data_IF_322574963314
#
_entry.id   IF_322574963314
#
_cell.length_a   1.000
_cell.length_b   1.000
_cell.length_c   1.000
_cell.angle_alpha   90.00
_cell.angle_beta   90.00
_cell.angle_gamma   90.00
#
_symmetry.space_group_name_H-M   'P 1'
#
loop_
_entity.id
_entity.type
_entity.pdbx_description
1 polymer ?
#
# COMPACT_ATOMS: atom_id res chain seq x y z
N UNK A 1 7.37 -6.32 -2.06
CA UNK A 1 6.96 -6.54 -3.62
C UNK A 1 6.19 -6.75 -4.20
N UNK A 2 5.58 -6.57 -5.26
CA UNK A 2 4.16 -7.11 -5.60
C UNK A 2 4.90 -8.89 -6.58
N UNK A 3 3.56 -9.33 -5.92
CA UNK A 3 3.75 -10.83 -7.08
C UNK A 3 3.20 -10.96 -8.16
N UNK A 4 3.77 -11.15 -9.49
CA UNK A 4 3.49 -10.96 -10.86
C UNK A 4 1.75 -11.33 -10.62
N UNK A 5 1.07 -12.08 -10.33
CA UNK A 5 -0.35 -12.14 -10.36
C UNK A 5 -1.25 -10.64 -9.26
N UNK A 6 -0.27 -9.63 -8.83
CA UNK A 6 -0.72 -8.99 -8.23
C UNK A 6 -0.42 -7.35 -9.37
N UNK A 7 0.07 -7.61 -10.37
CA UNK A 7 0.52 -6.27 -11.38
C UNK A 7 -0.90 -5.99 -11.77
N UNK A 8 -1.00 -5.11 -12.65
CA UNK A 8 -2.46 -4.52 -13.08
C UNK A 8 -3.37 -4.86 -12.14
N UNK A 9 -3.69 -4.54 -11.16
CA UNK A 9 -4.47 -4.79 -10.03
C UNK A 9 -4.79 -3.18 -9.41
N UNK A 10 -5.65 -2.77 -9.62
CA UNK A 10 -6.19 -1.24 -9.55
C UNK A 10 -6.93 -1.27 -8.35
N UNK A 11 -6.93 -2.39 -7.23
CA UNK A 11 -6.88 -2.33 -5.47
C UNK A 11 -6.05 -2.78 -4.94
N UNK A 12 -4.97 -2.61 -5.47
CA UNK A 12 -3.49 -2.05 -4.68
C UNK A 12 -2.50 -1.64 -5.18
N UNK A 13 -2.50 -0.65 -3.93
CA UNK A 13 -1.96 0.65 -4.32
C UNK A 13 -0.30 0.68 -3.75
N UNK A 14 0.55 1.32 -5.02
CA UNK A 14 1.91 0.72 -5.41
C UNK A 14 2.55 2.27 -5.34
N UNK A 15 4.03 2.00 -4.29
CA UNK A 15 5.02 2.61 -3.93
C UNK A 15 5.76 3.36 -4.49
N UNK A 16 6.08 4.97 -4.55
CA UNK A 16 7.24 5.63 -5.77
C UNK A 16 8.45 5.78 -4.29
N UNK A 17 9.50 5.09 -3.95
CA UNK A 17 9.82 5.41 -2.49
C UNK A 17 11.37 6.16 -3.07
N UNK A 18 12.18 7.13 -2.48
CA UNK A 18 13.51 6.91 -3.17
C UNK A 18 14.46 6.05 -1.96
N UNK A 19 15.96 6.39 -2.47
CA UNK A 19 16.53 5.42 -1.83
C UNK A 19 17.18 5.42 -0.01
N UNK A 20 16.17 6.81 -0.02
CA UNK A 20 15.87 6.71 1.57
C UNK A 20 14.47 6.71 2.26
N UNK A 21 13.85 5.70 1.44
CA UNK A 21 12.78 4.98 1.72
C UNK A 21 11.91 6.29 1.80
N UNK A 22 11.93 7.84 1.71
CA UNK A 22 10.96 8.47 1.59
C UNK A 22 9.76 8.58 0.24
N UNK A 23 8.68 8.11 0.52
CA UNK A 23 7.54 8.13 -0.45
C UNK A 23 7.69 9.50 -1.31
N UNK A 24 7.93 8.76 -3.06
CA UNK A 24 7.48 9.92 -4.00
C UNK A 24 6.00 10.51 -4.56
N UNK A 25 5.70 8.92 -4.87
CA UNK A 25 4.10 8.95 -5.00
C UNK A 25 3.68 7.48 -4.97
N UNK A 26 2.16 7.28 -4.69
CA UNK A 26 1.39 6.35 -4.78
C UNK A 26 0.40 6.66 -5.78
N UNK A 27 0.09 5.42 -6.40
CA UNK A 27 -0.78 5.19 -7.13
C UNK A 27 -1.60 3.40 -7.30
N UNK A 28 -2.61 3.75 -8.11
CA UNK A 28 -3.31 2.36 -8.21
C UNK A 28 -3.05 1.94 -9.91
N UNK A 29 -1.76 2.74 -10.28
CA UNK A 29 -1.82 2.02 -11.76
C UNK A 29 -0.06 1.34 -11.09
N UNK A 30 0.41 0.89 -12.45
CA UNK A 30 2.02 0.07 -11.63
C UNK A 30 2.68 1.33 -12.13
N UNK A 31 3.46 1.90 -11.29
CA UNK A 31 4.56 2.76 -11.15
C UNK A 31 5.58 1.88 -9.94
N UNK A 32 7.03 2.16 -10.82
CA UNK A 32 7.54 3.11 -12.13
C UNK A 32 7.40 2.22 -12.90
N UNK A 33 7.10 2.75 -14.12
CA UNK A 33 6.96 1.97 -15.46
C UNK A 33 8.21 1.15 -15.95
N UNK A 34 7.73 -0.67 -15.83
CA UNK A 34 8.65 -0.97 -16.05
C UNK A 34 8.91 -1.50 -17.62
N UNK A 35 9.89 -1.09 -18.19
CA UNK A 35 9.95 -1.77 -19.81
C UNK A 35 10.25 -3.18 -19.97
N UNK A 36 11.31 -3.68 -19.61
CA UNK A 36 11.88 -4.74 -19.45
C UNK A 36 11.06 -5.90 -19.15
N UNK A 37 10.12 -5.65 -18.14
CA UNK A 37 9.27 -6.84 -17.63
C UNK A 37 10.28 -7.59 -16.83
N UNK A 38 10.67 -7.55 -16.71
CA UNK A 38 11.88 -9.01 -16.08
C UNK A 38 12.18 -8.69 -14.06
N UNK A 39 11.92 -7.57 -13.90
CA UNK A 39 11.98 -7.06 -12.03
C UNK A 39 10.72 -6.64 -11.76
N UNK A 40 10.64 -7.59 -10.53
CA UNK A 40 8.99 -6.94 -9.71
C UNK A 40 9.62 -5.49 -8.64
N UNK A 41 10.64 -4.48 -9.13
CA UNK A 41 10.73 -3.30 -8.51
C UNK A 41 9.43 -2.57 -7.94
N UNK A 42 8.02 -3.53 -8.19
CA UNK A 42 6.96 -2.53 -7.60
C UNK A 42 6.58 -3.24 -5.69
N UNK A 43 6.45 -1.76 -5.28
CA UNK A 43 6.28 -1.66 -3.88
C UNK A 43 4.89 -1.84 -4.02
N UNK A 44 4.18 -2.61 -2.77
CA UNK A 44 2.74 -2.36 -2.56
C UNK A 44 2.69 -2.10 -1.32
N UNK A 45 1.34 -0.85 -1.06
CA UNK A 45 1.27 -0.99 0.27
C UNK A 45 0.20 -1.67 0.99
N UNK A 46 0.05 -1.69 2.59
CA UNK A 46 0.33 -2.58 3.21
C UNK A 46 -1.15 -2.28 4.10
N UNK A 47 -1.15 -0.88 3.55
CA UNK A 47 -2.74 0.02 4.88
C UNK A 47 -1.66 -0.17 6.31
N UNK A 48 -0.90 -0.66 6.53
CA UNK A 48 -0.32 0.12 7.55
C UNK A 48 0.61 1.53 7.93
N UNK A 49 -0.33 2.36 8.67
CA UNK A 49 0.15 4.07 8.58
C UNK A 49 0.32 4.38 9.93
N UNK A 50 1.43 4.52 10.50
CA UNK A 50 1.84 5.22 11.63
C UNK A 50 2.10 6.89 11.26
N UNK A 51 1.52 7.45 12.15
CA UNK A 51 1.45 9.36 12.30
C UNK A 51 1.90 9.44 13.80
N UNK A 52 3.08 10.55 13.71
CA UNK A 52 3.19 11.39 15.26
C UNK A 52 1.72 12.30 15.51
N UNK A 53 1.36 12.07 16.86
CA UNK A 53 0.33 12.87 17.08
C UNK A 53 0.00 14.28 16.10
N UNK A 54 1.38 15.33 16.22
CA UNK A 54 0.97 16.19 15.39
C UNK A 54 0.93 16.54 14.12
N UNK A 55 1.29 15.46 13.67
CA UNK A 55 1.41 15.20 12.01
C UNK A 55 -0.02 14.51 11.45
N UNK A 56 -0.72 13.59 12.56
CA UNK A 56 -2.09 13.51 12.24
C UNK A 56 -2.98 14.63 12.33
N UNK A 57 -2.85 15.55 13.22
CA UNK A 57 -3.75 16.66 13.48
C UNK A 57 -3.22 17.35 12.12
N UNK A 58 -2.41 17.96 11.75
CA UNK A 58 -2.30 18.65 10.63
C UNK A 58 -2.69 17.76 9.08
N UNK A 59 -2.78 16.52 9.06
CA UNK A 59 -3.66 15.55 8.50
C UNK A 59 -4.86 15.60 8.11
N UNK A 60 -5.31 15.49 9.22
CA UNK A 60 -6.97 15.20 9.65
C UNK A 60 -7.75 16.69 9.73
N UNK A 61 -7.15 17.65 9.45
CA UNK A 61 -7.34 19.37 9.51
C UNK A 61 -7.64 19.90 8.00
N UNK A 62 -6.97 19.23 7.44
CA UNK A 62 -6.93 19.47 5.57
C UNK A 62 -8.05 18.88 4.84
N UNK A 63 -8.63 19.53 3.59
CA UNK A 63 -9.72 19.25 2.67
C UNK A 63 -8.73 18.19 1.81
N UNK A 64 -9.61 17.29 1.04
CA UNK A 64 -8.85 16.35 0.33
C UNK A 64 -8.64 17.04 -0.91
N UNK A 65 -7.47 16.77 -1.33
CA UNK A 65 -6.54 17.23 -2.13
C UNK A 65 -6.77 17.02 -3.46
N UNK A 66 -6.50 17.33 -4.95
CA UNK A 66 -6.77 16.64 -6.80
C UNK A 66 -6.43 15.57 -6.73
N UNK A 67 -4.95 15.43 -6.22
CA UNK A 67 -4.05 13.86 -6.18
C UNK A 67 -4.77 12.90 -5.90
N UNK A 68 -5.53 13.12 -4.30
CA UNK A 68 -6.21 12.02 -3.18
C UNK A 68 -7.28 12.08 -3.84
N UNK A 69 -7.88 13.05 -4.68
CA UNK A 69 -9.06 12.78 -5.11
C UNK A 69 -9.66 11.48 -6.70
N UNK A 70 -8.17 11.54 -7.34
CA UNK A 70 -8.34 11.04 -8.44
C UNK A 70 -7.56 9.89 -8.50
N UNK A 71 -6.90 9.85 -7.32
CA UNK A 71 -6.36 8.33 -6.85
C UNK A 71 -7.43 7.27 -6.54
N UNK A 72 -8.30 8.26 -5.54
CA UNK A 72 -8.67 7.59 -3.98
C UNK A 72 -7.79 7.35 -3.36
N UNK A 73 -6.85 7.67 -3.10
CA UNK A 73 -5.62 7.40 -1.84
C UNK A 73 -5.19 8.87 -0.89
N UNK A 74 -5.61 8.92 -0.19
CA UNK A 74 -5.73 9.47 1.34
C UNK A 74 -4.22 10.39 1.33
N UNK A 75 -3.11 9.12 1.51
CA UNK A 75 -1.89 9.26 1.54
C UNK A 75 -1.27 10.75 0.45
N UNK A 76 -2.06 10.54 -0.42
CA UNK A 76 -1.73 11.84 -1.65
C UNK A 76 -1.91 12.87 -1.05
N UNK A 77 -2.78 13.46 0.03
CA UNK A 77 -2.93 14.49 0.73
C UNK A 77 -2.02 14.97 1.71
N UNK A 78 -0.92 13.80 2.11
CA UNK A 78 -0.09 14.42 3.08
C UNK A 78 1.02 14.89 2.01
N UNK A 79 1.53 14.14 0.48
CA UNK A 79 2.56 14.47 0.27
C UNK A 79 2.23 15.66 -0.51
N UNK A 80 1.00 16.03 -0.95
CA UNK A 80 0.30 17.33 -1.32
C UNK A 80 1.15 18.67 -0.34
N UNK A 81 0.84 18.27 1.36
CA UNK A 81 0.76 18.90 2.28
C UNK A 81 2.41 19.07 2.67
N UNK A 82 2.92 18.75 1.47
CA UNK A 82 4.37 18.26 1.69
C UNK A 82 5.19 17.61 2.83
N UNK A 83 3.97 17.13 3.94
CA UNK A 83 4.42 16.00 4.52
C UNK A 83 5.50 15.28 4.34
N UNK A 84 6.41 15.10 5.17
CA UNK A 84 7.27 14.26 5.11
C UNK A 84 6.61 12.35 5.50
N UNK A 85 6.86 11.59 4.47
CA UNK A 85 6.17 10.29 4.62
C UNK A 85 7.61 9.52 4.57
N UNK A 86 7.64 8.06 4.77
CA UNK A 86 8.14 7.40 4.47
C UNK A 86 7.94 5.54 4.58
N UNK A 87 8.60 4.46 3.73
CA UNK A 87 8.01 3.49 3.84
C UNK A 87 9.08 2.68 4.84
N UNK A 88 8.98 1.64 5.27
CA UNK A 88 9.19 1.00 6.03
C UNK A 88 8.90 -1.06 5.36
N UNK A 89 9.93 -1.21 5.28
CA UNK A 89 9.68 -2.41 4.26
C UNK A 89 9.53 -3.60 4.92
N UNK A 90 8.81 -4.54 4.75
CA UNK A 90 7.77 -5.72 5.67
C UNK A 90 8.17 -6.82 4.59
N UNK A 91 8.94 -7.80 5.38
CA UNK A 91 8.97 -9.14 4.67
C UNK A 91 7.68 -10.09 4.97
N UNK A 92 7.37 -10.32 4.22
CA UNK A 92 5.57 -11.38 3.88
C UNK A 92 4.93 -11.78 2.90
N UNK A 93 3.78 -12.61 2.85
CA UNK A 93 2.76 -12.54 1.62
C UNK A 93 1.60 -11.93 2.06
N UNK A 94 1.33 -11.11 3.17
CA UNK A 94 -0.06 -10.99 3.56
C UNK A 94 -0.78 -9.79 2.57
N UNK A 95 -1.83 -9.91 2.19
CA UNK A 95 -2.62 -9.41 1.01
C UNK A 95 -4.30 -8.91 1.78
N UNK A 96 -4.86 -7.69 1.41
CA UNK A 96 -6.22 -7.58 1.48
C UNK A 96 -7.19 -7.93 1.27
N UNK A 97 -8.50 -8.53 1.98
CA UNK A 97 -9.43 -8.67 1.61
C UNK A 97 -10.71 -7.57 1.06
N UNK A 98 -9.92 -7.55 -0.28
CA UNK A 98 -11.49 -5.92 -0.65
C UNK A 98 -12.17 -6.84 -1.40
N UNK A 99 -12.67 -7.81 -1.82
CA UNK A 99 -13.05 -8.63 -2.95
C UNK A 99 -13.70 -9.98 -2.47
N UNK A 100 -14.82 -10.59 -2.78
CA UNK A 100 -15.53 -11.95 -2.64
C UNK A 100 -14.17 -12.59 -3.16
N UNK A 101 -13.56 -12.78 -3.98
CA UNK A 101 -12.29 -13.65 -4.01
C UNK A 101 -11.43 -13.48 -3.05
N UNK A 102 -10.96 -12.48 -2.88
CA UNK A 102 -9.90 -12.83 -2.10
C UNK A 102 -9.91 -13.24 -0.13
N UNK A 103 -11.54 -13.37 0.07
CA UNK A 103 -12.42 -13.47 0.97
C UNK A 103 -12.16 -15.31 0.90
N UNK A 104 -12.57 -15.73 -0.34
CA UNK A 104 -12.39 -17.13 -0.68
C UNK A 104 -11.21 -17.92 -0.42
N UNK A 105 -9.63 -16.76 -1.05
CA UNK A 105 -8.58 -16.94 -0.70
C UNK A 105 -8.07 -17.11 0.36
N UNK A 106 -8.54 -15.85 1.56
CA UNK A 106 -8.27 -15.86 2.94
C UNK A 106 -8.72 -16.90 3.79
N UNK A 107 -10.06 -17.42 3.30
CA UNK A 107 -10.20 -18.82 4.32
C UNK A 107 -9.67 -20.03 4.21
N UNK A 108 -8.69 -20.44 2.89
CA UNK A 108 -7.82 -21.18 2.77
C UNK A 108 -6.88 -20.82 3.86
N UNK A 109 -5.88 -19.83 3.55
CA UNK A 109 -4.99 -19.24 3.99
C UNK A 109 -4.87 -19.40 5.81
N UNK A 110 -5.90 -19.18 6.00
CA UNK A 110 -6.44 -18.91 8.01
C UNK A 110 -6.23 -20.82 8.29
N UNK A 111 -6.88 -21.70 7.44
CA UNK A 111 -6.56 -22.81 8.27
C UNK A 111 -5.70 -23.48 7.66
N UNK A 112 -4.29 -22.86 7.55
CA UNK A 112 -2.96 -23.15 7.52
C UNK A 112 -1.97 -22.14 8.28
N UNK A 113 -2.44 -21.01 8.80
CA UNK A 113 -1.84 -20.28 9.57
C UNK A 113 -1.59 -21.08 11.36
N UNK A 114 -0.49 -20.72 11.85
CA UNK A 114 0.01 -21.34 12.99
C UNK A 114 -0.32 -20.19 14.19
N UNK A 115 -0.67 -19.21 14.24
CA UNK A 115 -1.44 -18.31 15.19
C UNK A 115 -2.80 -18.21 15.34
N UNK A 116 -3.54 -19.16 13.98
CA UNK A 116 -5.25 -19.33 13.85
C UNK A 116 -4.79 -20.58 15.52
N UNK A 117 -4.20 -21.82 14.55
CA UNK A 117 -4.53 -22.84 14.83
C UNK A 117 -3.96 -23.18 16.91
N UNK A 118 -2.87 -21.69 17.54
CA UNK A 118 -3.23 -21.97 18.73
C UNK A 118 -4.28 -20.83 19.49
N UNK A 119 -5.61 -20.35 18.89
CA UNK A 119 -6.85 -20.26 18.86
C UNK A 119 -7.80 -21.12 19.14
N UNK A 120 -7.93 -21.99 17.89
CA UNK A 120 -8.82 -23.48 18.06
C UNK A 120 -8.13 -24.58 18.96
#
# INVERSE_FOLDING_TARGET
FLRVKEKNNKNIVKIVSNKNNDIIYLSRCDVPFNSKKKDSFLKKHLSIVSFKPKALRKFYTQKQTINEKKENIELLRALDLRMNLKTLELRGGSFSIDVKSDYQRAKKFILKDSIVKSYL
#
